data_IF_037074455913
#
_entry.id   IF_037074455913
#
_cell.length_a   1.000
_cell.length_b   1.000
_cell.length_c   1.000
_cell.angle_alpha   90.00
_cell.angle_beta   90.00
_cell.angle_gamma   90.00
#
_symmetry.space_group_name_H-M   'P 1'
#
loop_
_entity.id
_entity.type
_entity.pdbx_description
1 polymer ?
#
# COMPACT_ATOMS: atom_id res chain seq x y z
N UNK A 1 -12.63 -2.92 -3.00
CA UNK A 1 -11.91 -1.95 -2.81
C UNK A 1 -12.56 -0.60 -2.80
N UNK A 2 -13.60 -0.60 -4.20
CA UNK A 2 -14.25 0.71 -4.34
C UNK A 2 -14.92 0.75 -3.45
N UNK A 3 -15.29 0.36 -2.76
CA UNK A 3 -17.21 0.50 -1.91
C UNK A 3 -16.23 1.56 -0.84
N UNK A 4 -14.66 1.06 -0.08
CA UNK A 4 -14.84 1.78 1.00
C UNK A 4 -14.26 3.07 0.95
N UNK A 5 -14.12 3.60 -0.17
CA UNK A 5 -13.99 4.70 -0.70
C UNK A 5 -15.43 5.57 -1.43
N UNK A 6 -15.98 4.50 -1.79
CA UNK A 6 -17.34 5.18 -2.23
C UNK A 6 -18.46 5.83 -0.89
N UNK A 7 -17.86 5.32 0.08
CA UNK A 7 -18.66 5.33 1.64
C UNK A 7 -18.02 6.60 2.33
N UNK A 8 -16.57 6.67 2.04
CA UNK A 8 -15.67 7.75 2.24
C UNK A 8 -16.05 8.93 1.50
N UNK A 9 -16.38 9.04 0.76
CA UNK A 9 -17.03 10.17 -0.41
C UNK A 9 -17.68 10.40 0.15
N UNK A 10 -19.10 10.25 0.48
CA UNK A 10 -20.14 9.95 0.96
C UNK A 10 -20.17 10.64 2.00
N UNK A 11 -19.72 10.15 2.83
CA UNK A 11 -19.46 11.06 4.53
C UNK A 11 -19.01 12.23 3.72
N UNK A 12 -17.51 12.28 3.64
CA UNK A 12 -17.07 13.80 3.01
C UNK A 12 -18.26 14.74 2.38
N UNK A 13 -19.35 14.15 1.54
CA UNK A 13 -20.12 14.77 1.16
C UNK A 13 -21.14 15.40 1.45
N UNK A 14 -21.74 14.24 2.93
CA UNK A 14 -23.04 14.27 4.01
C UNK A 14 -22.69 14.94 4.71
N UNK A 15 -21.68 14.90 5.58
CA UNK A 15 -21.09 15.56 6.67
C UNK A 15 -22.08 16.76 6.73
N UNK A 16 -22.04 17.05 8.38
CA UNK A 16 -21.89 18.38 9.28
C UNK A 16 -20.55 19.17 8.44
N UNK A 17 -20.41 20.39 7.91
CA UNK A 17 -19.16 20.88 7.76
C UNK A 17 -18.75 22.05 8.47
N UNK A 18 -19.88 22.81 9.62
CA UNK A 18 -19.51 23.35 10.57
C UNK A 18 -18.37 22.82 12.26
N UNK A 19 -18.17 21.57 12.06
CA UNK A 19 -17.40 20.77 12.59
C UNK A 19 -16.14 19.80 12.25
N UNK A 20 -15.31 19.85 13.03
CA UNK A 20 -14.26 18.96 12.67
C UNK A 20 -14.34 17.66 12.00
N UNK A 21 -14.31 16.66 11.19
CA UNK A 21 -14.16 15.08 11.04
C UNK A 21 -12.94 14.37 11.47
N UNK A 22 -13.17 12.79 11.76
CA UNK A 22 -12.30 12.27 11.61
C UNK A 22 -12.44 10.50 10.72
N UNK A 23 -12.00 10.45 9.22
CA UNK A 23 -12.27 9.69 8.55
C UNK A 23 -11.24 8.49 8.37
N UNK A 24 -11.24 7.09 8.61
CA UNK A 24 -10.70 6.56 8.94
C UNK A 24 -11.02 5.43 7.76
N UNK A 25 -10.20 5.40 6.43
CA UNK A 25 -10.88 4.44 5.01
C UNK A 25 -9.37 2.90 4.84
N UNK A 26 -9.94 2.30 5.95
CA UNK A 26 -9.05 1.31 5.86
C UNK A 26 -9.09 0.40 4.58
N UNK A 27 -8.40 -0.03 4.14
CA UNK A 27 -8.13 -0.67 2.82
C UNK A 27 -7.74 -2.27 2.84
N UNK A 28 -8.64 -3.37 2.52
CA UNK A 28 -8.19 -4.74 2.74
C UNK A 28 -6.40 -4.80 2.08
N UNK A 29 -7.23 -5.05 0.44
CA UNK A 29 -6.25 -5.01 -0.57
C UNK A 29 -4.52 -4.05 0.18
N UNK A 30 -3.66 -4.45 -0.20
CA UNK A 30 -3.70 -6.12 -1.28
C UNK A 30 -3.51 -6.83 -0.67
N UNK A 31 -3.87 -7.05 0.84
CA UNK A 31 -3.75 -8.62 1.42
C UNK A 31 -4.38 -9.48 0.46
N UNK A 32 -3.98 -10.83 0.02
CA UNK A 32 -4.73 -11.94 -0.72
C UNK A 32 -6.16 -12.42 -0.38
N UNK A 33 -6.93 -13.41 -1.81
CA UNK A 33 -6.73 -13.34 -2.74
C UNK A 33 -6.10 -11.82 -3.37
N UNK A 34 -5.25 -11.81 -4.53
CA UNK A 34 -4.99 -10.56 -5.25
C UNK A 34 -6.12 -10.48 -6.26
N UNK A 35 -6.88 -9.85 -6.10
CA UNK A 35 -8.18 -9.94 -7.00
C UNK A 35 -8.62 -8.51 -7.94
N UNK A 36 -7.43 -7.99 -7.82
CA UNK A 36 -7.88 -6.65 -8.09
C UNK A 36 -8.66 -7.05 -9.65
N UNK A 37 -9.52 -5.61 -10.66
CA UNK A 37 -10.17 -5.81 -11.70
C UNK A 37 -9.09 -6.32 -12.61
N UNK A 38 -9.34 -7.30 -13.71
CA UNK A 38 -8.89 -7.63 -14.97
C UNK A 38 -8.09 -6.48 -15.33
N UNK A 39 -8.11 -4.92 -15.38
CA UNK A 39 -7.93 -4.35 -16.44
C UNK A 39 -6.32 -3.78 -15.72
N UNK A 40 -6.57 -3.66 -14.53
CA UNK A 40 -5.05 -3.32 -13.77
C UNK A 40 -3.94 -4.68 -13.93
N UNK A 41 -4.74 -6.28 -13.62
CA UNK A 41 -4.10 -6.94 -13.86
C UNK A 41 -2.91 -7.42 -14.85
N UNK A 42 -3.74 -7.17 -15.81
CA UNK A 42 -3.09 -7.29 -17.19
C UNK A 42 -2.06 -5.90 -17.94
N UNK A 43 -2.25 -5.08 -16.87
CA UNK A 43 -0.94 -4.00 -16.70
C UNK A 43 0.48 -4.29 -16.70
N UNK A 44 0.74 -5.39 -15.34
CA UNK A 44 1.63 -6.37 -15.10
C UNK A 44 1.41 -7.78 -15.77
N UNK A 45 0.34 -8.56 -15.88
CA UNK A 45 0.77 -10.08 -16.34
C UNK A 45 1.60 -10.26 -17.92
N UNK A 46 2.76 -10.43 -18.07
CA UNK A 46 3.38 -10.67 -19.16
C UNK A 46 4.37 -9.91 -18.76
N UNK A 47 4.97 -8.48 -18.06
CA UNK A 47 5.55 -7.75 -18.21
C UNK A 47 7.02 -8.48 -17.26
N UNK A 48 8.21 -7.86 -17.54
CA UNK A 48 8.87 -8.27 -16.78
C UNK A 48 8.95 -7.26 -15.81
N UNK A 49 9.15 -8.21 -14.33
CA UNK A 49 8.79 -7.42 -12.90
C UNK A 49 10.27 -7.73 -12.14
N UNK A 50 9.98 -6.55 -11.41
CA UNK A 50 11.40 -6.76 -10.01
C UNK A 50 11.16 -7.70 -9.45
N UNK A 51 12.35 -8.21 -9.91
CA UNK A 51 13.21 -9.78 -9.47
C UNK A 51 13.45 -9.53 -7.80
N UNK A 52 12.65 -10.71 -7.15
CA UNK A 52 12.80 -9.88 -5.65
C UNK A 52 14.23 -10.19 -5.18
N UNK A 53 14.79 -10.07 -3.98
CA UNK A 53 15.66 -9.82 -3.75
C UNK A 53 16.95 -11.67 -3.00
N UNK A 54 17.41 -11.93 -3.36
CA UNK A 54 17.92 -13.30 -2.75
C UNK A 54 19.13 -13.29 -2.00
N UNK A 55 18.86 -13.97 -0.82
CA UNK A 55 20.04 -13.92 0.03
C UNK A 55 21.26 -15.02 -0.28
N UNK A 56 22.48 -14.86 -0.02
CA UNK A 56 23.71 -16.20 -0.28
C UNK A 56 23.06 -17.48 0.57
N UNK A 57 22.65 -17.20 2.09
CA UNK A 57 22.23 -18.00 2.90
C UNK A 57 21.06 -18.96 2.49
N UNK A 58 20.14 -18.92 1.44
CA UNK A 58 18.99 -18.91 0.80
C UNK A 58 19.40 -20.75 0.90
N UNK A 59 18.23 -21.71 1.39
CA UNK A 59 18.52 -22.69 0.92
C UNK A 59 17.37 -23.14 0.17
N UNK A 60 17.23 -23.24 -0.61
CA UNK A 60 16.10 -23.43 -2.08
C UNK A 60 15.30 -25.17 -1.88
N UNK A 61 16.60 -25.77 -1.14
CA UNK A 61 15.03 -27.06 -1.13
C UNK A 61 14.43 -27.29 -0.15
N UNK A 62 14.29 -25.75 0.66
CA UNK A 62 13.38 -25.67 1.67
C UNK A 62 12.45 -25.31 0.83
N UNK A 63 12.53 -23.94 0.16
CA UNK A 63 11.15 -23.78 -0.85
C UNK A 63 10.75 -25.33 -1.86
N UNK A 64 11.39 -26.03 -2.34
CA UNK A 64 10.95 -27.22 -2.57
C UNK A 64 10.47 -27.73 -1.94
N UNK A 65 10.45 -28.02 -0.85
CA UNK A 65 10.30 -28.58 0.14
C UNK A 65 8.82 -28.50 0.33
N UNK A 66 8.45 -27.42 1.06
CA UNK A 66 7.72 -26.57 1.18
C UNK A 66 6.41 -25.61 0.55
N UNK A 67 6.87 -25.11 -0.72
CA UNK A 67 6.57 -24.30 -1.64
C UNK A 67 5.22 -24.77 -1.92
N UNK A 68 4.76 -26.31 -1.88
CA UNK A 68 3.70 -27.22 -2.34
C UNK A 68 2.36 -27.36 -0.87
N UNK A 69 2.31 -26.47 0.56
CA UNK A 69 2.27 -26.71 1.26
C UNK A 69 1.26 -25.11 1.20
N UNK A 70 -0.41 -25.07 1.58
CA UNK A 70 -0.99 -24.42 1.65
C UNK A 70 -0.09 -23.71 3.24
N UNK A 71 -0.31 -22.40 2.99
CA UNK A 71 -0.04 -21.41 4.30
C UNK A 71 1.53 -21.57 4.38
N UNK A 72 2.72 -22.02 3.56
CA UNK A 72 4.14 -22.08 3.81
C UNK A 72 4.65 -20.92 3.87
N UNK A 73 5.56 -20.78 4.70
CA UNK A 73 6.40 -19.12 4.38
C UNK A 73 7.51 -18.91 3.28
N UNK A 74 7.00 -19.80 1.93
CA UNK A 74 7.70 -19.96 1.23
C UNK A 74 7.23 -19.67 0.18
N UNK A 75 5.67 -19.66 0.23
CA UNK A 75 4.88 -19.40 -0.76
C UNK A 75 4.13 -20.61 -1.86
N UNK A 76 4.30 -20.48 -3.43
CA UNK A 76 4.61 -21.64 -4.71
C UNK A 76 5.53 -21.44 -4.71
N UNK A 77 6.05 -22.41 -5.04
CA UNK A 77 7.78 -22.62 -5.83
C UNK A 77 7.19 -22.56 -7.16
N UNK A 78 6.14 -22.75 -8.03
CA UNK A 78 6.00 -22.46 -9.38
C UNK A 78 6.06 -21.03 -9.64
N UNK A 79 7.17 -20.95 -10.89
CA UNK A 79 7.81 -19.65 -11.04
C UNK A 79 6.61 -18.80 -11.82
N UNK A 80 5.66 -19.36 -12.89
CA UNK A 80 4.57 -18.78 -13.25
C UNK A 80 3.65 -18.56 -12.28
N UNK A 81 3.41 -19.16 -11.02
CA UNK A 81 2.37 -19.05 -10.02
C UNK A 81 2.99 -17.77 -9.13
N UNK A 82 4.46 -17.72 -8.88
CA UNK A 82 5.04 -16.42 -8.48
C UNK A 82 4.83 -15.40 -8.81
N UNK A 83 5.04 -15.58 -10.51
CA UNK A 83 4.95 -14.11 -11.22
C UNK A 83 3.44 -13.42 -11.63
N UNK A 84 2.49 -14.49 -11.95
CA UNK A 84 1.39 -14.04 -11.55
C UNK A 84 0.59 -13.70 -10.17
N UNK A 85 1.41 -14.03 -9.00
CA UNK A 85 0.87 -13.67 -7.83
C UNK A 85 1.60 -12.06 -7.31
N UNK A 86 2.86 -11.71 -7.78
CA UNK A 86 3.51 -10.62 -7.72
C UNK A 86 2.77 -9.58 -8.64
N UNK A 87 1.75 -9.67 -9.96
CA UNK A 87 1.64 -9.26 -10.93
C UNK A 87 -0.04 -8.63 -10.19
N UNK A 88 -0.62 -10.07 -9.50
CA UNK A 88 -1.70 -9.42 -8.69
C UNK A 88 -1.79 -8.49 -7.52
N UNK A 89 -0.44 -9.21 -7.23
CA UNK A 89 -0.10 -7.69 -6.12
C UNK A 89 -0.09 -6.48 -6.52
N UNK A 90 1.03 -6.41 -7.15
CA UNK A 90 1.23 -4.87 -8.51
C UNK A 90 -0.29 -4.39 -8.74
N UNK A 91 -1.02 -5.08 -9.28
CA UNK A 91 -2.57 -4.57 -9.81
C UNK A 91 -3.14 -4.37 -8.53
N UNK A 92 -3.34 -4.69 -7.46
CA UNK A 92 -4.17 -4.28 -6.11
C UNK A 92 -3.12 -2.88 -5.63
N UNK A 93 -2.03 -2.99 -5.85
CA UNK A 93 -1.52 -1.03 -5.67
C UNK A 93 -1.92 -0.16 -6.26
N UNK A 94 -2.01 -0.60 -7.46
CA UNK A 94 -2.41 0.19 -8.71
C UNK A 94 -3.87 0.76 -8.69
N UNK A 95 -4.67 -0.96 -8.31
CA UNK A 95 -6.05 0.00 -7.99
C UNK A 95 -6.15 0.62 -6.88
N UNK A 96 -5.39 0.40 -5.38
CA UNK A 96 -5.85 1.23 -4.51
C UNK A 96 -5.10 2.70 -5.07
N UNK A 97 -3.91 3.19 -5.62
CA UNK A 97 -3.78 4.31 -6.11
C UNK A 97 -4.64 4.76 -6.70
N UNK A 98 -5.73 4.53 -7.41
CA UNK A 98 -6.61 5.24 -8.46
C UNK A 98 -7.54 5.23 -7.36
N UNK A 99 -8.06 4.51 -6.25
CA UNK A 99 -9.27 4.72 -5.63
C UNK A 99 -8.88 5.64 -4.01
N UNK A 100 -7.20 6.06 -4.09
CA UNK A 100 -6.73 7.33 -3.18
C UNK A 100 -6.68 8.37 -3.76
N UNK A 101 -6.56 8.58 -4.89
CA UNK A 101 -6.50 9.86 -6.35
C UNK A 101 -8.49 10.28 -5.91
N UNK A 102 -9.34 9.21 -6.39
CA UNK A 102 -10.31 9.66 -5.91
C UNK A 102 -11.11 10.27 -4.69
N UNK A 103 -10.25 9.91 -3.87
CA UNK A 103 -10.60 10.26 -1.97
C UNK A 103 -9.99 11.16 -2.28
N UNK A 104 -8.84 11.99 -2.83
CA UNK A 104 -8.33 13.05 -2.50
C UNK A 104 -8.77 14.22 -3.16
N UNK A 105 -9.43 14.07 -4.67
CA UNK A 105 -9.95 14.62 -5.36
C UNK A 105 -11.20 15.38 -4.63
N UNK A 106 -12.16 14.59 -3.61
CA UNK A 106 -12.82 14.53 -3.21
C UNK A 106 -12.62 15.40 -2.08
N UNK A 107 -11.40 15.55 -1.91
CA UNK A 107 -11.63 16.58 -0.55
C UNK A 107 -10.87 18.07 -1.23
N UNK A 108 -10.83 18.05 -2.56
CA UNK A 108 -10.21 19.68 -3.09
C UNK A 108 -11.37 20.63 -2.68
N UNK A 109 -12.62 20.16 -3.16
CA UNK A 109 -14.42 21.10 -3.44
C UNK A 109 -13.96 21.36 -1.92
N UNK A 110 -14.45 23.09 -1.96
CA UNK A 110 -14.55 24.18 -0.98
C UNK A 110 -13.21 24.28 0.47
N UNK A 111 -11.98 23.65 -0.54
CA UNK A 111 -10.18 24.25 0.09
C UNK A 111 -10.56 22.76 1.59
N UNK A 112 -11.45 21.97 1.32
CA UNK A 112 -11.32 21.20 2.61
C UNK A 112 -9.88 20.39 2.84
N UNK A 113 -9.37 20.38 1.97
CA UNK A 113 -7.74 19.80 1.37
C UNK A 113 -6.97 20.98 2.08
N UNK A 114 -7.33 21.51 2.37
CA UNK A 114 -6.41 22.82 2.94
C UNK A 114 -6.31 22.54 4.74
N UNK A 115 -7.47 21.89 5.14
CA UNK A 115 -7.43 22.53 6.45
C UNK A 115 -7.90 20.37 7.05
N UNK A 116 -7.34 19.75 6.46
CA UNK A 116 -7.31 18.05 6.59
C UNK A 116 -5.86 17.93 6.50
N UNK A 117 -5.38 16.89 8.06
CA UNK A 117 -4.28 16.38 8.15
C UNK A 117 -4.93 15.07 7.20
N UNK A 118 -3.80 14.37 6.13
CA UNK A 118 -3.57 13.18 5.85
C UNK A 118 -2.46 12.44 6.60
N UNK A 119 -2.86 11.33 6.66
CA UNK A 119 -2.06 10.33 6.98
C UNK A 119 -2.09 8.83 6.30
N UNK A 120 -1.15 8.49 5.60
CA UNK A 120 -0.77 7.01 4.27
C UNK A 120 -0.03 6.40 5.19
N UNK A 121 -0.58 5.03 5.41
CA UNK A 121 -0.06 3.64 5.85
C UNK A 121 -0.30 2.56 6.04
N UNK A 122 0.72 1.50 5.90
CA UNK A 122 -0.04 0.07 6.30
C UNK A 122 0.36 0.05 7.87
N UNK A 123 0.00 -1.57 8.28
CA UNK A 123 -0.13 -2.20 9.30
C UNK A 123 1.56 -3.20 9.06
N UNK A 124 1.42 -3.42 7.70
CA UNK A 124 2.63 -4.42 7.65
C UNK A 124 2.97 -4.41 6.26
N UNK A 125 3.88 -4.62 5.38
CA UNK A 125 4.61 -5.32 4.55
C UNK A 125 4.37 -6.28 3.83
N UNK A 126 4.68 -6.52 2.96
CA UNK A 126 4.65 -8.29 2.34
C UNK A 126 5.90 -8.49 1.32
N UNK A 127 6.71 -9.95 2.23
CA UNK A 127 7.79 -10.19 1.41
C UNK A 127 7.84 -10.81 -0.11
N UNK A 128 6.94 -11.18 -0.32
CA UNK A 128 6.46 -11.39 -2.41
C UNK A 128 7.75 -11.54 -2.81
N UNK A 129 8.10 -13.10 -2.12
CA UNK A 129 9.35 -13.93 -2.64
C UNK A 129 10.71 -13.17 -2.44
N UNK A 130 11.12 -11.93 -1.52
CA UNK A 130 12.09 -11.73 -1.25
C UNK A 130 12.62 -12.84 -0.23
N UNK A 131 13.95 -13.20 -0.47
CA UNK A 131 14.88 -14.64 0.06
C UNK A 131 13.67 -15.86 0.13
N UNK A 132 13.03 -16.15 -0.72
CA UNK A 132 11.76 -17.10 -1.15
C UNK A 132 10.74 -17.24 -0.40
N UNK A 133 10.80 -15.97 0.87
CA UNK A 133 10.03 -16.00 1.84
C UNK A 133 8.45 -14.80 1.32
N UNK A 134 7.31 -15.63 1.25
CA UNK A 134 6.15 -14.92 1.10
C UNK A 134 5.32 -14.65 2.71
N UNK A 135 4.64 -13.60 2.13
CA UNK A 135 4.12 -12.76 3.18
C UNK A 135 4.49 -12.48 4.42
N UNK A 136 4.22 -11.88 5.55
CA UNK A 136 4.34 -11.19 6.43
C UNK A 136 4.84 -11.68 8.29
N UNK A 137 5.23 -12.89 8.03
CA UNK A 137 5.28 -13.54 9.97
C UNK A 137 7.10 -14.00 10.35
N UNK A 138 7.92 -13.11 9.30
CA UNK A 138 9.34 -13.69 9.57
C UNK A 138 10.03 -11.93 9.73
N UNK A 139 11.03 -11.41 10.83
CA UNK A 139 11.64 -10.32 10.72
C UNK A 139 12.53 -9.89 9.82
N UNK A 140 12.10 -9.56 8.46
CA UNK A 140 12.70 -9.81 7.06
C UNK A 140 12.24 -8.10 6.94
N UNK A 141 12.80 -7.39 6.17
CA UNK A 141 12.18 -5.53 6.30
C UNK A 141 11.65 -5.64 5.41
N UNK A 142 11.12 -6.44 4.46
CA UNK A 142 10.07 -6.78 3.22
C UNK A 142 9.00 -6.97 4.38
N UNK A 143 8.80 -7.11 5.31
CA UNK A 143 7.46 -7.61 6.28
C UNK A 143 6.89 -6.59 7.43
N UNK A 144 7.86 -5.77 7.82
CA UNK A 144 8.06 -4.46 9.13
C UNK A 144 8.25 -3.49 8.30
N UNK A 145 8.82 -3.68 7.20
CA UNK A 145 8.87 -1.85 6.67
C UNK A 145 7.59 -1.28 5.97
N UNK A 146 7.01 -0.17 6.52
CA UNK A 146 5.70 0.40 5.96
C UNK A 146 5.64 1.68 5.36
N UNK A 147 5.29 2.02 4.96
CA UNK A 147 5.12 3.24 4.26
C UNK A 147 4.68 4.26 5.26
N UNK A 148 4.91 5.33 5.40
CA UNK A 148 4.32 6.66 6.72
C UNK A 148 4.56 8.06 5.52
N UNK A 149 3.38 8.00 5.44
CA UNK A 149 3.52 9.71 4.32
C UNK A 149 2.30 10.59 5.17
N UNK A 150 2.64 11.86 5.80
CA UNK A 150 2.00 13.04 6.44
C UNK A 150 2.06 14.04 5.82
N UNK A 151 0.55 14.59 5.49
CA UNK A 151 0.30 15.52 4.69
C UNK A 151 -0.33 16.53 5.62
N UNK A 152 -0.18 17.87 6.48
CA UNK A 152 -0.67 19.01 6.42
C UNK A 152 -1.22 19.75 5.77
N UNK A 153 -2.58 20.02 5.89
CA UNK A 153 -3.05 21.03 5.55
C UNK A 153 -2.80 22.54 5.75
N UNK A 154 -2.39 23.65 4.90
CA UNK A 154 -2.40 24.74 5.34
C UNK A 154 -2.40 25.44 6.15
N UNK A 155 -3.83 25.32 6.61
CA UNK A 155 -4.79 25.79 7.46
C UNK A 155 -4.97 25.23 8.58
N UNK A 156 -3.94 23.97 8.69
CA UNK A 156 -4.22 23.32 9.92
C UNK A 156 -2.92 24.05 11.01
N UNK A 157 -3.79 24.43 12.48
CA UNK A 157 -2.48 25.15 13.26
C UNK A 157 -2.03 23.57 14.35
N UNK A 158 -1.22 23.60 14.82
CA UNK A 158 -0.34 22.49 15.62
C UNK A 158 -0.43 23.38 17.05
N UNK A 159 -0.58 22.53 17.29
CA UNK A 159 -0.36 23.30 19.29
C UNK A 159 1.24 23.67 19.58
N UNK A 160 1.16 24.88 20.12
CA UNK A 160 2.49 25.07 20.33
C UNK A 160 3.19 25.80 19.39
N UNK A 161 3.37 25.86 18.11
CA UNK A 161 3.97 26.84 16.89
C UNK A 161 2.95 27.56 16.54
N UNK A 162 3.98 28.95 16.46
CA UNK A 162 3.54 30.21 15.75
C UNK A 162 3.18 30.21 14.38
N UNK A 163 2.18 29.32 14.02
CA UNK A 163 1.98 28.96 12.40
C UNK A 163 3.19 29.08 11.73
N UNK A 164 3.52 28.45 11.11
CA UNK A 164 4.43 27.95 10.08
C UNK A 164 4.44 26.88 9.40
N UNK A 165 3.85 27.07 8.23
CA UNK A 165 2.89 25.99 7.39
C UNK A 165 3.59 24.89 7.05
N UNK A 166 3.42 23.43 7.28
CA UNK A 166 4.06 22.34 7.40
C UNK A 166 4.09 21.88 6.11
N UNK A 167 4.84 22.58 5.11
CA UNK A 167 4.89 21.90 3.49
C UNK A 167 6.00 20.80 3.30
N UNK A 168 5.02 19.46 3.11
CA UNK A 168 5.58 18.47 2.74
C UNK A 168 6.96 18.32 2.83
N UNK A 169 7.38 17.06 4.34
CA UNK A 169 8.30 16.33 4.51
C UNK A 169 8.19 15.36 3.54
N UNK A 170 8.65 15.49 2.38
CA UNK A 170 9.08 14.06 1.63
C UNK A 170 10.13 13.08 2.60
N UNK A 171 9.75 11.81 2.43
CA UNK A 171 10.03 11.01 3.28
C UNK A 171 11.28 10.42 1.98
N UNK A 172 12.86 10.84 2.54
CA UNK A 172 13.84 10.41 1.11
C UNK A 172 14.46 8.94 1.57
N UNK A 173 13.13 7.95 0.99
CA UNK A 173 13.23 6.65 1.26
C UNK A 173 13.03 6.15 -0.25
N UNK A 174 14.04 7.12 -0.83
CA UNK A 174 14.59 6.12 -2.76
C UNK A 174 16.10 6.03 -2.30
N UNK A 175 15.98 4.20 -1.87
CA UNK A 175 17.54 4.03 -1.88
C UNK A 175 17.60 3.83 -3.45
N UNK A 176 18.40 4.73 -3.51
CA UNK A 176 19.67 4.45 -4.70
C UNK A 176 20.01 2.81 -4.63
N UNK A 177 19.71 2.02 -5.48
CA UNK A 177 20.19 0.72 -6.14
C UNK A 177 21.51 0.69 -6.20
N UNK A 178 22.62 0.08 -6.01
CA UNK A 178 23.94 -0.01 -6.04
C UNK A 178 23.54 -1.59 -6.59
#
# INVERSE_FOLDING_TARGET
MSWVVDESIRFLETRDRTRPFFLMASFVRPHSPFDAPAEYFEMYYGKELVEPALGDWVDRSLTESDGMVIDSVHGRHDAELRHQAMAGYYACITHIHHQIGRLVTALEPDATCTNTVVVFTSDHGEMLFDHEKFRKVLPYEGSPRVPLIVRCGKNVRLPGEDAVPVCGVRSESVVERR
#
